data_IF_829186446079
#
_entry.id   IF_829186446079
#
_cell.length_a   1.000
_cell.length_b   1.000
_cell.length_c   1.000
_cell.angle_alpha   90.00
_cell.angle_beta   90.00
_cell.angle_gamma   90.00
#
_symmetry.space_group_name_H-M   'P 1'
#
loop_
_entity.id
_entity.type
_entity.pdbx_description
1 polymer ?
#
# COMPACT_ATOMS: atom_id res chain seq x y z
N UNK A 1 -18.35 -7.11 -15.12
CA UNK A 1 -17.16 -6.76 -14.31
C UNK A 1 -17.22 -4.97 -15.28
N UNK A 2 -17.34 -3.60 -14.30
CA UNK A 2 -17.53 -2.24 -14.94
C UNK A 2 -15.99 -2.00 -13.72
N UNK A 3 -15.16 -1.50 -15.15
CA UNK A 3 -13.52 -0.51 -14.96
C UNK A 3 -14.01 0.54 -13.70
N UNK A 4 -13.19 -0.18 -12.94
CA UNK A 4 -13.40 1.27 -11.71
C UNK A 4 -12.53 2.28 -11.92
N UNK A 5 -12.67 3.57 -12.85
CA UNK A 5 -12.09 4.60 -12.50
C UNK A 5 -11.19 4.73 -11.39
N UNK A 6 -9.91 4.79 -11.62
CA UNK A 6 -9.29 5.40 -10.62
C UNK A 6 -8.79 6.98 -10.39
N UNK A 7 -9.34 7.49 -9.11
CA UNK A 7 -9.42 8.86 -8.77
C UNK A 7 -7.36 9.03 -8.74
N UNK A 8 -7.15 10.06 -9.46
CA UNK A 8 -5.73 10.69 -9.43
C UNK A 8 -5.04 10.61 -8.24
N UNK A 9 -3.73 10.28 -8.00
CA UNK A 9 -2.63 9.92 -6.65
C UNK A 9 -3.06 11.39 -6.16
N UNK A 10 -2.65 12.85 -7.20
CA UNK A 10 -3.09 14.50 -6.49
C UNK A 10 -4.44 14.63 -5.66
N UNK A 11 -5.88 13.67 -6.46
CA UNK A 11 -7.08 13.99 -5.21
C UNK A 11 -6.92 13.61 -4.43
N UNK A 12 -6.33 12.04 -3.91
CA UNK A 12 -5.84 11.23 -3.02
C UNK A 12 -5.03 12.44 -1.81
N UNK A 13 -4.42 12.64 -2.19
CA UNK A 13 -3.50 13.34 -1.15
C UNK A 13 -3.97 14.52 -0.89
N UNK A 14 -4.88 15.28 -1.71
CA UNK A 14 -5.53 16.48 -0.94
C UNK A 14 -6.50 15.87 -0.15
N UNK A 15 -6.65 15.14 -0.54
CA UNK A 15 -8.05 14.12 0.30
C UNK A 15 -7.41 14.07 2.19
N UNK A 16 -5.71 13.50 2.18
CA UNK A 16 -5.19 13.22 3.45
C UNK A 16 -5.03 14.51 3.69
N UNK A 17 -4.45 15.77 3.20
CA UNK A 17 -4.06 17.29 3.63
C UNK A 17 -5.36 17.18 4.61
N UNK A 18 -6.54 17.37 3.88
CA UNK A 18 -7.89 17.74 4.29
C UNK A 18 -8.21 17.58 5.33
N UNK A 19 -8.12 16.21 5.47
CA UNK A 19 -8.29 15.38 6.77
C UNK A 19 -7.45 15.10 7.71
N UNK A 20 -6.22 15.82 7.54
CA UNK A 20 -5.01 15.73 8.25
C UNK A 20 -5.32 17.40 9.43
N UNK A 21 -5.72 18.26 8.55
CA UNK A 21 -6.24 19.43 8.74
C UNK A 21 -7.57 19.79 9.60
N UNK A 22 -8.41 18.40 9.73
CA UNK A 22 -9.75 18.46 10.46
C UNK A 22 -11.32 19.36 9.40
N UNK A 23 -10.82 19.17 8.53
CA UNK A 23 -12.19 19.54 7.28
C UNK A 23 -12.97 18.42 7.33
N UNK A 24 -13.78 18.59 7.55
CA UNK A 24 -15.25 18.08 7.21
C UNK A 24 -15.16 17.61 6.05
N UNK A 25 -15.86 16.25 5.88
CA UNK A 25 -16.20 15.23 4.82
C UNK A 25 -17.05 15.94 3.57
N UNK A 26 -18.15 16.93 3.92
CA UNK A 26 -18.78 17.67 3.63
C UNK A 26 -18.13 18.91 2.98
N UNK A 27 -17.42 19.44 3.32
CA UNK A 27 -16.61 20.57 2.90
C UNK A 27 -15.43 20.13 1.77
N UNK A 28 -14.71 18.58 1.83
CA UNK A 28 -13.53 18.30 1.24
C UNK A 28 -14.93 18.14 -0.02
N UNK A 29 -15.98 17.08 -0.24
CA UNK A 29 -17.00 16.73 -1.07
C UNK A 29 -17.11 18.10 -1.89
N UNK A 30 -17.82 19.03 -1.49
CA UNK A 30 -17.66 20.65 -2.31
C UNK A 30 -16.38 20.94 -3.21
N UNK A 31 -15.70 21.22 -2.38
CA UNK A 31 -14.36 21.29 -2.62
C UNK A 31 -13.66 20.56 -3.80
N UNK A 32 -13.75 19.18 -4.05
CA UNK A 32 -13.54 18.25 -5.02
C UNK A 32 -14.25 17.83 -6.02
N UNK A 33 -15.64 18.15 -5.55
CA UNK A 33 -16.48 17.63 -6.46
C UNK A 33 -16.67 16.30 -6.31
N UNK A 34 -16.62 15.61 -5.88
CA UNK A 34 -17.01 14.44 -5.37
C UNK A 34 -17.87 14.10 -4.57
N UNK A 35 -18.25 12.65 -4.23
CA UNK A 35 -18.69 11.64 -3.69
C UNK A 35 -18.48 12.12 -2.00
N UNK A 36 -19.32 12.23 -1.20
CA UNK A 36 -19.08 12.16 0.36
C UNK A 36 -18.26 10.29 0.56
N UNK A 37 -19.47 9.95 -0.01
CA UNK A 37 -19.07 8.27 -0.32
C UNK A 37 -17.69 7.88 -0.47
N UNK A 38 -17.48 8.67 -1.63
CA UNK A 38 -16.13 8.49 -2.16
C UNK A 38 -14.59 8.90 -1.41
N UNK A 39 -15.03 10.30 -0.60
CA UNK A 39 -14.06 10.51 0.54
C UNK A 39 -14.17 9.65 1.48
N UNK A 40 -15.07 8.70 2.16
CA UNK A 40 -14.86 8.18 2.95
C UNK A 40 -14.13 6.92 3.14
N UNK A 41 -14.57 6.22 1.36
CA UNK A 41 -13.99 4.76 0.71
C UNK A 41 -12.39 4.90 0.82
N UNK A 42 -12.41 6.64 0.60
CA UNK A 42 -10.41 6.84 0.28
C UNK A 42 -9.68 6.85 1.55
N UNK A 43 -10.49 7.61 2.42
CA UNK A 43 -9.87 7.98 3.90
C UNK A 43 -10.27 6.30 4.41
N UNK A 44 -10.93 5.49 4.75
CA UNK A 44 -11.07 4.00 5.19
C UNK A 44 -10.14 3.27 4.68
N UNK A 45 -9.84 3.39 3.15
CA UNK A 45 -8.47 2.57 2.90
C UNK A 45 -7.07 3.14 3.31
N UNK A 46 -7.17 4.09 3.12
CA UNK A 46 -5.44 5.32 3.57
C UNK A 46 -5.48 4.35 5.44
N UNK A 47 -6.83 4.28 6.19
CA UNK A 47 -6.90 4.05 7.35
C UNK A 47 -6.31 2.58 7.22
N UNK A 48 -6.66 1.57 6.44
CA UNK A 48 -6.14 0.24 6.30
C UNK A 48 -4.77 0.03 5.96
N UNK A 49 -4.08 0.87 5.11
CA UNK A 49 -3.22 0.64 4.36
C UNK A 49 -1.42 1.59 4.63
N UNK A 50 -2.44 2.27 5.42
CA UNK A 50 -1.62 3.58 5.66
C UNK A 50 -0.30 4.37 4.53
N UNK A 51 -1.22 4.43 3.39
CA UNK A 51 -1.08 4.55 2.41
C UNK A 51 -1.93 5.49 1.21
N UNK A 52 -1.39 6.29 0.83
CA UNK A 52 -2.18 6.88 -0.53
C UNK A 52 -2.85 6.29 -1.93
N UNK A 53 -1.21 5.79 -2.31
CA UNK A 53 -0.61 4.90 -3.36
C UNK A 53 -1.45 3.98 -3.24
N UNK A 54 -1.77 3.24 -4.54
CA UNK A 54 -2.19 1.98 -4.89
C UNK A 54 -1.32 1.01 -4.84
N UNK A 55 -0.70 0.95 -3.69
CA UNK A 55 0.52 -0.56 -3.54
C UNK A 55 0.05 -1.72 -4.39
N UNK A 56 1.02 -2.39 -5.10
CA UNK A 56 0.59 -4.01 -5.30
C UNK A 56 0.49 -4.88 -4.85
N UNK A 57 -0.39 -5.48 -5.11
CA UNK A 57 -0.96 -6.79 -3.80
C UNK A 57 -0.23 -7.54 -3.26
N UNK A 58 1.35 -7.94 -3.72
CA UNK A 58 2.00 -8.44 -3.34
C UNK A 58 2.97 -7.26 -1.87
N UNK A 59 2.79 -6.18 -2.10
CA UNK A 59 3.72 -5.18 -1.26
C UNK A 59 2.60 -5.20 -0.06
N UNK A 60 1.24 -4.90 -0.55
CA UNK A 60 0.71 -4.97 0.77
C UNK A 60 0.37 -6.40 1.24
N UNK A 61 -0.02 -7.84 0.98
CA UNK A 61 0.27 -8.89 1.76
C UNK A 61 1.95 -8.95 2.98
N UNK A 62 2.77 -8.21 2.37
CA UNK A 62 4.09 -8.65 3.35
C UNK A 62 3.69 -7.50 4.27
N UNK A 63 3.45 -6.81 3.42
CA UNK A 63 3.37 -5.45 4.90
C UNK A 63 2.18 -6.10 5.93
N UNK A 64 1.40 -6.46 5.85
CA UNK A 64 0.27 -6.82 6.34
C UNK A 64 1.17 -8.16 7.56
N UNK A 65 1.64 -9.36 6.77
CA UNK A 65 1.79 -10.08 7.53
C UNK A 65 3.64 -10.22 6.68
N UNK A 66 4.65 -9.68 7.81
CA UNK A 66 6.04 -9.89 7.31
C UNK A 66 6.69 -11.00 7.42
N UNK A 67 5.99 -12.26 7.86
CA UNK A 67 6.08 -13.74 7.99
C UNK A 67 5.93 -14.52 6.76
N UNK A 68 5.26 -13.75 5.54
CA UNK A 68 4.89 -14.08 4.36
C UNK A 68 6.06 -14.73 3.44
N UNK A 69 6.72 -15.91 2.84
CA UNK A 69 7.64 -15.92 2.34
C UNK A 69 7.10 -15.83 0.73
N UNK A 70 8.37 -15.64 0.04
CA UNK A 70 8.02 -15.30 -1.67
C UNK A 70 7.07 -16.82 -1.89
N UNK A 71 7.33 -18.15 -1.83
CA UNK A 71 7.11 -18.97 -2.30
C UNK A 71 5.45 -19.22 -1.89
N UNK A 72 4.80 -19.01 -0.87
CA UNK A 72 3.68 -18.55 -0.15
C UNK A 72 2.86 -17.60 -1.56
N UNK A 73 3.28 -16.59 -1.88
CA UNK A 73 3.07 -15.03 -2.95
C UNK A 73 2.47 -15.34 -3.82
N UNK A 74 3.90 -16.74 -4.16
CA UNK A 74 3.45 -17.06 -5.60
C UNK A 74 2.46 -18.30 -6.14
N UNK A 75 2.39 -18.82 -4.40
CA UNK A 75 1.41 -20.27 -4.59
C UNK A 75 -0.04 -19.30 -4.29
N UNK A 76 -0.19 -18.17 -4.05
CA UNK A 76 -1.42 -17.22 -3.83
C UNK A 76 -1.42 -16.87 -5.41
N UNK A 77 -0.40 -16.50 -6.17
CA UNK A 77 -0.77 -15.83 -7.51
C UNK A 77 -1.27 -16.89 -8.30
N UNK A 78 -0.82 -18.21 -8.25
CA UNK A 78 -1.22 -19.29 -8.86
C UNK A 78 -3.00 -19.25 -9.12
N UNK A 79 -2.67 -19.10 -7.53
CA UNK A 79 -4.67 -19.67 -7.56
C UNK A 79 -5.44 -18.44 -8.11
N UNK A 80 -4.48 -17.34 -8.59
CA UNK A 80 -5.55 -16.28 -9.16
C UNK A 80 -5.11 -16.58 -10.83
N UNK A 81 -4.20 -17.31 -11.21
CA UNK A 81 -4.05 -17.56 -12.52
C UNK A 81 -3.20 -17.07 -13.14
N UNK A 82 -2.38 -16.34 -12.06
CA UNK A 82 -1.14 -15.64 -12.65
C UNK A 82 0.26 -15.90 -12.68
N UNK A 83 0.86 -16.38 -13.68
CA UNK A 83 1.98 -17.23 -13.88
C UNK A 83 2.94 -16.32 -13.71
N UNK A 84 3.64 -16.09 -12.33
CA UNK A 84 5.13 -15.18 -11.43
C UNK A 84 6.20 -15.68 -11.42
N UNK A 85 7.44 -15.91 -11.94
CA UNK A 85 8.22 -16.19 -11.21
C UNK A 85 8.83 -15.49 -9.67
N UNK A 86 9.36 -16.56 -9.30
CA UNK A 86 9.80 -15.95 -7.92
C UNK A 86 10.74 -14.78 -7.92
N UNK A 87 11.82 -14.34 -8.61
CA UNK A 87 12.42 -13.38 -9.29
C UNK A 87 11.29 -12.28 -9.21
N UNK A 88 10.48 -12.11 -10.15
CA UNK A 88 9.58 -11.12 -10.56
C UNK A 88 8.73 -10.53 -9.13
N UNK A 89 8.73 -11.42 -8.23
CA UNK A 89 8.44 -11.31 -6.86
C UNK A 89 9.57 -10.84 -6.13
N UNK A 90 10.70 -11.03 -6.06
CA UNK A 90 11.47 -10.59 -5.13
C UNK A 90 12.09 -9.23 -5.76
N UNK A 91 11.86 -8.92 -7.25
CA UNK A 91 12.39 -7.59 -7.74
C UNK A 91 11.16 -6.71 -7.58
N UNK A 92 10.12 -7.09 -7.61
CA UNK A 92 8.87 -5.66 -7.35
C UNK A 92 8.86 -5.75 -5.73
N UNK A 93 8.92 -6.57 -4.80
CA UNK A 93 9.36 -6.38 -2.97
C UNK A 93 10.75 -5.49 -2.91
N UNK A 94 11.86 -5.89 -3.67
CA UNK A 94 12.90 -4.80 -3.39
C UNK A 94 12.48 -3.53 -4.33
N UNK A 95 12.17 -3.55 -4.82
CA UNK A 95 11.76 -1.71 -5.73
C UNK A 95 10.94 -1.31 -5.05
N UNK A 96 9.98 -1.47 -3.82
CA UNK A 96 9.47 -1.08 -3.14
C UNK A 96 9.68 -1.02 -1.57
N UNK A 97 11.65 -1.22 -1.10
CA UNK A 97 11.95 -1.46 -0.41
C UNK A 97 12.03 -2.67 1.31
N UNK A 98 11.11 -3.35 0.28
CA UNK A 98 10.85 -4.77 1.13
C UNK A 98 11.99 -5.72 0.96
N UNK A 99 13.46 -6.24 1.89
CA UNK A 99 14.22 -6.64 1.74
C UNK A 99 13.80 -7.31 3.29
N UNK A 100 14.35 -8.58 3.17
CA UNK A 100 13.93 -9.30 4.45
C UNK A 100 14.90 -9.85 5.22
N UNK A 101 15.97 -9.39 4.77
CA UNK A 101 17.38 -8.97 5.49
C UNK A 101 17.95 -7.80 5.65
N UNK A 102 18.23 -7.28 6.96
CA UNK A 102 18.94 -6.09 7.01
C UNK A 102 20.14 -5.68 8.08
N UNK A 103 21.45 -6.35 7.88
CA UNK A 103 21.61 -6.13 8.73
C UNK A 103 21.86 -5.12 9.80
N UNK A 104 22.38 -5.17 11.28
CA UNK A 104 22.15 -4.58 12.11
C UNK A 104 23.68 -3.11 12.26
N UNK A 105 23.04 -2.12 12.24
CA UNK A 105 23.83 -1.03 12.65
C UNK A 105 24.91 -1.28 13.24
N UNK A 106 24.61 -1.88 14.74
CA UNK A 106 25.53 -1.86 15.50
C UNK A 106 26.11 -3.18 15.83
N UNK A 107 27.37 -3.19 15.93
CA UNK A 107 28.34 -4.91 16.03
C UNK A 107 28.23 -5.08 17.25
N UNK A 108 27.85 -6.43 17.35
CA UNK A 108 27.82 -7.06 19.33
C UNK A 108 28.71 -6.88 20.00
N UNK A 109 30.20 -6.03 19.89
CA UNK A 109 30.95 -6.10 20.57
C UNK A 109 31.23 -4.88 21.18
N UNK A 110 30.88 -4.55 22.45
CA UNK A 110 31.20 -3.45 23.08
C UNK A 110 33.01 -3.67 22.96
N UNK A 111 33.44 -2.59 23.07
CA UNK A 111 35.00 -2.66 23.29
C UNK A 111 35.44 -2.66 24.84
N UNK A 112 36.38 -3.41 24.88
CA UNK A 112 36.62 -3.93 26.18
C UNK A 112 37.52 -2.95 26.76
#
# INVERSE_FOLDING_TARGET
MGRTKEHFKAIRDNIMEGQKAGKEYKTLSKQLGLSVSTIGSIIQKWKANGTTVNLPLLVRRVKADPRTTRRALREDLMVVRTLVSVNTISNVLHSNGLCFRRARKVPLLSER
#
